data_IF_486276650508
#
_entry.id   IF_486276650508
#
_cell.length_a   1.000
_cell.length_b   1.000
_cell.length_c   1.000
_cell.angle_alpha   90.00
_cell.angle_beta   90.00
_cell.angle_gamma   90.00
#
_symmetry.space_group_name_H-M   'P 1'
#
loop_
_entity.id
_entity.type
_entity.pdbx_description
1 polymer ?
#
# COMPACT_ATOMS: atom_id res chain seq x y z
N UNK A 1 -3.87 -49.01 20.51
CA UNK A 1 -4.21 -47.46 20.67
C UNK A 1 -2.87 -46.51 20.38
N UNK A 2 -3.34 -46.40 18.95
CA UNK A 2 -3.60 -44.99 18.84
C UNK A 2 -2.89 -43.64 18.36
N UNK A 3 -1.71 -43.61 17.73
CA UNK A 3 -0.34 -42.85 17.08
C UNK A 3 -1.51 -41.89 16.04
N UNK A 4 -2.41 -40.75 16.34
CA UNK A 4 -2.93 -39.87 15.49
C UNK A 4 -2.72 -38.41 15.85
N UNK A 5 -1.82 -37.93 15.61
CA UNK A 5 -1.44 -36.41 15.99
C UNK A 5 -0.74 -35.63 14.96
N UNK A 6 -0.29 -36.61 13.61
CA UNK A 6 0.49 -35.84 12.71
C UNK A 6 -0.42 -35.57 11.67
N UNK A 7 -1.16 -34.71 11.78
CA UNK A 7 -2.51 -33.61 10.81
C UNK A 7 -2.73 -32.61 11.44
N UNK A 8 -2.91 -32.23 12.31
CA UNK A 8 -3.59 -31.18 13.58
C UNK A 8 -2.35 -29.80 13.91
N UNK A 9 -0.91 -29.89 13.32
CA UNK A 9 -0.08 -28.94 13.64
C UNK A 9 0.51 -28.29 12.22
N UNK A 10 0.13 -27.99 11.43
CA UNK A 10 0.18 -27.22 9.94
C UNK A 10 -0.36 -25.94 9.38
N UNK A 11 -1.30 -25.75 10.90
CA UNK A 11 -2.01 -24.41 10.50
C UNK A 11 -1.08 -23.23 11.39
N UNK A 12 0.15 -23.21 11.63
CA UNK A 12 0.91 -22.73 12.19
C UNK A 12 1.45 -21.40 11.32
N UNK A 13 0.90 -20.23 11.13
CA UNK A 13 0.97 -19.05 10.78
C UNK A 13 2.15 -19.11 9.77
N UNK A 14 2.12 -19.21 8.61
CA UNK A 14 2.79 -19.19 7.49
C UNK A 14 2.44 -17.76 7.09
N UNK A 15 3.49 -17.35 7.46
CA UNK A 15 3.86 -15.53 6.51
C UNK A 15 3.67 -15.53 5.19
N UNK A 16 2.99 -14.60 4.36
CA UNK A 16 2.55 -14.40 3.24
C UNK A 16 3.25 -13.29 3.01
N UNK A 17 4.37 -13.39 2.22
CA UNK A 17 5.58 -12.50 1.57
C UNK A 17 4.75 -11.75 0.48
N UNK A 18 4.56 -10.32 0.30
CA UNK A 18 3.52 -9.67 -0.77
C UNK A 18 4.78 -8.72 -1.09
N UNK A 19 4.92 -8.44 -2.32
CA UNK A 19 5.79 -7.77 -3.13
C UNK A 19 4.95 -6.91 -3.56
N UNK A 20 4.83 -5.71 -2.82
CA UNK A 20 4.08 -4.43 -2.82
C UNK A 20 4.84 -2.99 -3.47
N UNK A 21 4.39 -2.54 -4.61
CA UNK A 21 5.36 -1.07 -5.16
C UNK A 21 4.72 -0.03 -4.23
N UNK A 22 5.02 0.71 -3.80
CA UNK A 22 4.48 2.48 -3.70
C UNK A 22 4.91 3.46 -4.67
N UNK A 23 4.23 3.87 -5.22
CA UNK A 23 4.33 4.48 -6.32
C UNK A 23 3.25 5.88 -5.86
N UNK A 24 3.94 6.81 -6.51
CA UNK A 24 2.83 8.59 -6.46
C UNK A 24 4.34 9.75 -6.60
N UNK A 25 3.94 11.15 -6.18
CA UNK A 25 4.30 11.94 -6.77
C UNK A 25 5.42 12.38 -5.41
N UNK A 26 6.85 13.34 -5.82
CA UNK A 26 7.09 14.28 -5.42
C UNK A 26 6.75 14.08 -4.02
N UNK A 27 6.91 14.46 -2.73
CA UNK A 27 6.30 15.35 -1.38
C UNK A 27 4.91 14.60 -1.16
N UNK A 28 4.47 13.18 -1.78
CA UNK A 28 2.81 12.50 -1.83
C UNK A 28 2.80 11.97 -0.73
N UNK A 29 4.19 11.99 -0.02
CA UNK A 29 4.21 11.03 1.74
C UNK A 29 4.42 9.64 1.48
N UNK A 30 5.03 9.12 0.39
CA UNK A 30 5.30 7.86 0.30
C UNK A 30 6.37 7.11 1.43
N UNK A 31 7.60 7.89 1.89
CA UNK A 31 8.40 7.91 2.65
C UNK A 31 7.52 8.01 4.16
N UNK A 32 6.99 9.16 4.24
CA UNK A 32 6.18 9.26 5.35
C UNK A 32 5.24 7.97 5.88
N UNK A 33 4.72 7.62 5.20
CA UNK A 33 3.67 6.33 5.12
C UNK A 33 4.20 5.19 5.34
N UNK A 34 5.59 5.11 5.07
CA UNK A 34 7.00 3.56 5.15
C UNK A 34 7.33 3.78 6.30
N UNK A 35 7.69 5.10 6.91
CA UNK A 35 8.11 5.03 8.10
C UNK A 35 7.14 5.11 9.53
N UNK A 36 6.13 5.65 8.97
CA UNK A 36 5.08 5.13 9.94
C UNK A 36 4.51 3.75 9.91
N UNK A 37 4.51 3.09 9.26
CA UNK A 37 4.10 1.67 9.47
C UNK A 37 5.42 0.85 9.59
N UNK A 38 6.59 1.05 9.92
CA UNK A 38 7.80 0.35 10.37
C UNK A 38 8.07 0.42 11.41
N UNK A 39 7.97 1.53 12.31
CA UNK A 39 8.71 2.53 12.87
C UNK A 39 7.19 2.34 13.95
N UNK A 40 5.94 2.47 13.79
CA UNK A 40 5.17 3.08 14.45
C UNK A 40 4.85 4.46 15.07
N UNK A 41 5.68 5.06 14.83
CA UNK A 41 6.18 6.51 15.08
C UNK A 41 5.95 7.40 13.83
N UNK A 42 6.49 8.62 14.21
CA UNK A 42 6.43 9.68 13.33
C UNK A 42 7.80 10.11 13.21
N UNK A 43 8.53 9.67 12.24
CA UNK A 43 10.25 10.13 12.26
C UNK A 43 10.46 11.07 11.01
N UNK A 44 11.39 12.24 11.43
CA UNK A 44 11.46 13.82 10.14
C UNK A 44 12.60 12.66 9.46
N UNK A 45 11.86 12.64 8.05
CA UNK A 45 12.71 12.01 7.00
C UNK A 45 13.50 13.09 6.41
N UNK A 46 14.58 12.58 6.32
CA UNK A 46 15.79 13.43 5.47
C UNK A 46 15.41 12.57 3.89
N UNK A 47 15.10 13.75 3.05
CA UNK A 47 15.18 13.50 1.19
C UNK A 47 16.23 12.37 0.75
N UNK A 48 15.82 11.02 1.07
CA UNK A 48 17.03 10.09 0.30
C UNK A 48 17.29 10.64 -1.24
N UNK A 49 18.46 10.44 -1.46
CA UNK A 49 19.27 10.50 -3.32
C UNK A 49 19.59 8.69 -3.19
N UNK A 50 18.67 7.91 -4.06
CA UNK A 50 18.76 6.92 -4.70
C UNK A 50 18.18 5.87 -4.07
N UNK A 51 17.94 4.36 -4.89
CA UNK A 51 17.08 3.70 -4.55
C UNK A 51 16.82 2.87 -3.49
N UNK A 52 16.13 3.39 -2.69
CA UNK A 52 15.77 2.49 -1.10
C UNK A 52 14.72 1.21 -1.11
N UNK A 53 14.78 -0.05 -0.82
CA UNK A 53 14.14 -0.80 -0.81
C UNK A 53 13.92 -1.34 0.33
N UNK A 54 12.63 -0.91 1.34
CA UNK A 54 12.57 -1.13 2.62
C UNK A 54 11.50 -2.23 2.70
N UNK A 55 11.47 -3.48 3.67
CA UNK A 55 10.52 -4.30 3.93
C UNK A 55 10.03 -3.90 5.12
N UNK A 56 8.44 -3.59 5.00
CA UNK A 56 8.04 -3.45 6.27
C UNK A 56 6.93 -4.78 7.24
N UNK A 57 7.13 -5.43 7.67
CA UNK A 57 5.96 -6.09 8.43
C UNK A 57 4.70 -5.28 9.35
N UNK A 58 3.09 -6.11 8.32
CA UNK A 58 2.21 -6.10 8.94
C UNK A 58 1.73 -7.17 9.37
N UNK A 59 0.86 -7.32 10.17
CA UNK A 59 0.40 -9.01 10.50
C UNK A 59 1.38 -10.01 10.14
N UNK A 60 0.79 -10.62 9.54
CA UNK A 60 1.28 -11.94 8.48
C UNK A 60 2.64 -11.40 7.10
N UNK A 61 1.82 -10.99 7.03
CA UNK A 61 2.85 -9.93 5.38
C UNK A 61 3.83 -9.31 5.46
N UNK A 62 4.44 -9.45 4.31
CA UNK A 62 5.27 -8.59 4.66
C UNK A 62 5.60 -8.09 3.08
N UNK A 63 5.75 -6.66 3.54
CA UNK A 63 5.82 -5.46 2.42
C UNK A 63 6.93 -4.63 1.90
N UNK A 64 7.25 -5.34 0.34
CA UNK A 64 8.91 -4.69 -0.14
C UNK A 64 8.09 -3.81 -0.80
N UNK A 65 8.22 -2.50 -0.38
CA UNK A 65 8.27 -1.13 -0.88
C UNK A 65 9.49 -0.88 -1.69
N UNK A 66 8.99 -0.71 -2.67
CA UNK A 66 10.53 -0.12 -4.17
C UNK A 66 9.35 1.12 -4.08
N UNK A 67 10.66 2.20 -4.10
CA UNK A 67 10.41 3.50 -5.16
C UNK A 67 11.11 3.78 -5.95
N UNK A 68 10.35 3.54 -7.51
CA UNK A 68 10.89 3.68 -8.94
C UNK A 68 10.80 2.13 -9.58
N UNK A 69 11.08 0.92 -8.98
CA UNK A 69 11.39 -0.33 -9.30
C UNK A 69 9.93 -1.45 -9.35
N UNK A 70 9.84 -2.48 -10.71
CA UNK A 70 8.38 -2.58 -10.69
C UNK A 70 8.63 -4.17 -11.22
N UNK A 71 9.28 -4.88 -10.72
CA UNK A 71 9.81 -6.13 -11.60
C UNK A 71 8.60 -7.37 -9.99
N UNK A 72 8.52 -7.52 -10.62
CA UNK A 72 7.30 -8.48 -9.79
C UNK A 72 6.09 -8.21 -8.65
N UNK A 73 5.94 -7.29 -8.58
CA UNK A 73 4.83 -6.86 -7.86
C UNK A 73 3.47 -7.16 -7.98
N UNK A 74 2.76 -7.57 -6.62
CA UNK A 74 1.50 -8.61 -6.63
C UNK A 74 0.12 -7.09 -6.63
N UNK A 75 1.00 -6.01 -5.99
CA UNK A 75 -0.06 -5.30 -5.63
C UNK A 75 0.82 -3.81 -5.64
N UNK A 76 -0.24 -2.29 -5.74
CA UNK A 76 0.06 -1.19 -6.34
C UNK A 76 -0.28 -0.48 -4.79
N UNK A 77 0.95 0.38 -4.58
CA UNK A 77 -0.12 1.73 -3.19
C UNK A 77 0.48 2.88 -4.38
N UNK A 78 -0.68 3.37 -4.80
CA UNK A 78 -0.45 4.90 -5.12
C UNK A 78 -0.90 5.78 -4.32
N UNK A 79 0.05 6.57 -3.71
CA UNK A 79 0.19 8.08 -2.94
C UNK A 79 -0.11 9.06 -3.77
N UNK A 80 -1.39 9.39 -3.37
CA UNK A 80 -1.53 11.44 -4.17
C UNK A 80 -1.86 12.25 -2.81
N UNK A 81 -1.28 13.49 -3.26
CA UNK A 81 -1.50 14.50 -2.25
C UNK A 81 -2.75 15.25 -2.51
N UNK A 82 -3.63 14.90 -1.48
CA UNK A 82 -5.22 15.75 -1.90
C UNK A 82 -4.97 16.80 -1.80
N UNK A 83 -3.54 17.37 -1.83
CA UNK A 83 -3.72 19.11 -1.53
C UNK A 83 -2.95 19.56 -3.12
N UNK A 84 -2.66 18.26 -3.86
CA UNK A 84 -1.90 18.69 -5.06
C UNK A 84 -3.06 18.38 -6.18
N UNK A 85 -3.97 19.33 -6.20
CA UNK A 85 -4.77 19.34 -7.22
C UNK A 85 -4.22 19.47 -8.73
N UNK A 86 -3.23 20.21 -9.34
CA UNK A 86 -2.81 20.23 -10.60
C UNK A 86 -1.84 18.84 -11.20
N UNK A 87 -1.35 17.93 -10.14
CA UNK A 87 -0.24 17.19 -10.32
C UNK A 87 -1.21 15.27 -10.26
N UNK A 88 -2.52 15.35 -10.37
CA UNK A 88 -2.88 13.89 -10.79
C UNK A 88 -2.31 13.58 -12.47
N UNK A 89 -1.45 12.60 -11.65
CA UNK A 89 -1.10 11.95 -12.92
C UNK A 89 -1.83 10.31 -13.23
N UNK A 90 -2.31 10.04 -14.78
CA UNK A 90 -3.16 8.41 -14.44
C UNK A 90 -1.86 7.37 -14.78
N UNK A 91 -0.93 7.32 -14.13
CA UNK A 91 0.04 5.98 -14.74
C UNK A 91 -0.46 5.11 -13.53
N UNK A 92 -1.42 4.35 -14.04
CA UNK A 92 -2.17 3.42 -13.37
C UNK A 92 -1.70 2.24 -14.24
N UNK A 93 -0.52 1.09 -13.57
CA UNK A 93 -0.09 0.21 -14.26
C UNK A 93 -1.61 -1.71 -13.90
N UNK A 94 -1.22 -2.29 -14.33
CA UNK A 94 -2.20 -3.71 -14.21
C UNK A 94 -1.94 -4.30 -13.28
N UNK A 95 -2.00 -4.40 -12.08
CA UNK A 95 -2.19 -4.99 -10.81
C UNK A 95 -2.95 -4.70 -9.66
N UNK A 96 -3.26 -4.90 -8.51
CA UNK A 96 -4.16 -4.73 -7.50
C UNK A 96 -3.51 -3.50 -7.08
N UNK A 97 -5.04 -2.29 -7.33
CA UNK A 97 -4.36 -1.14 -6.82
C UNK A 97 -5.14 -0.45 -5.25
N UNK A 98 -3.89 0.06 -4.64
CA UNK A 98 -5.00 0.82 -3.59
C UNK A 98 -4.27 1.91 -3.64
N UNK A 99 -5.49 3.08 -3.28
CA UNK A 99 -4.67 4.29 -3.97
C UNK A 99 -4.78 4.96 -2.23
N UNK A 100 -4.41 5.87 -1.67
CA UNK A 100 -4.28 6.53 -0.66
C UNK A 100 -4.39 7.91 -0.64
N UNK A 101 -5.38 8.61 -0.51
CA UNK A 101 -5.90 10.06 -0.67
C UNK A 101 -5.08 10.56 0.78
N UNK A 102 -4.00 11.09 0.78
CA UNK A 102 -3.04 11.22 1.46
C UNK A 102 -3.25 12.37 2.13
N UNK A 103 -3.47 12.78 3.01
CA UNK A 103 -2.90 14.53 3.70
C UNK A 103 -4.10 14.90 4.28
N UNK A 104 -4.39 15.29 5.22
CA UNK A 104 -5.63 16.14 5.98
C UNK A 104 -5.03 17.73 6.07
N UNK A 105 -5.33 18.40 5.09
CA UNK A 105 -5.22 20.10 5.29
C UNK A 105 -6.41 20.68 4.97
N UNK A 106 -6.42 21.85 4.80
CA UNK A 106 -7.87 22.88 4.80
C UNK A 106 -7.74 22.62 2.95
N UNK A 107 -8.72 22.61 2.16
CA UNK A 107 -8.70 22.34 0.81
C UNK A 107 -7.89 21.05 -0.29
N UNK A 108 -7.99 19.62 1.05
CA UNK A 108 -7.98 18.42 0.69
C UNK A 108 -8.80 17.94 -0.51
N UNK A 109 -8.75 17.79 -1.76
CA UNK A 109 -9.41 17.00 -2.80
C UNK A 109 -10.23 15.57 -1.62
N UNK A 110 -11.61 15.75 -1.62
CA UNK A 110 -12.51 14.32 -1.42
C UNK A 110 -11.69 13.49 -2.01
N UNK A 111 -12.32 11.72 -0.98
CA UNK A 111 -12.22 10.70 -1.59
C UNK A 111 -13.03 10.57 -3.18
N UNK A 112 -14.23 11.34 -3.12
CA UNK A 112 -14.84 11.12 -4.69
C UNK A 112 -14.00 12.18 -5.98
N UNK A 113 -13.78 12.85 -5.17
CA UNK A 113 -13.12 13.94 -6.47
C UNK A 113 -12.08 13.39 -6.34
N UNK A 114 -10.99 12.47 -5.94
CA UNK A 114 -9.69 11.93 -6.42
C UNK A 114 -10.44 10.80 -7.27
N UNK A 115 -11.45 10.19 -7.24
CA UNK A 115 -12.07 8.86 -7.43
C UNK A 115 -12.04 9.29 -9.16
N UNK A 116 -12.77 10.81 -9.68
CA UNK A 116 -13.06 11.14 -10.77
C UNK A 116 -11.71 11.68 -11.38
N UNK A 117 -10.83 12.35 -11.16
CA UNK A 117 -9.48 12.56 -11.19
C UNK A 117 -8.71 11.70 -11.99
N UNK A 118 -8.86 10.59 -11.19
CA UNK A 118 -7.84 9.26 -11.51
C UNK A 118 -8.59 8.71 -12.42
N UNK A 119 -9.87 8.53 -12.65
CA UNK A 119 -10.89 8.04 -13.81
C UNK A 119 -10.47 6.77 -13.32
N UNK A 120 -10.78 6.04 -11.75
CA UNK A 120 -11.01 4.96 -11.05
C UNK A 120 -12.36 4.25 -11.92
N UNK A 121 -13.13 4.66 -11.94
CA UNK A 121 -14.43 4.03 -12.90
C UNK A 121 -14.19 3.34 -14.00
N UNK A 122 -12.96 3.71 -14.79
CA UNK A 122 -12.53 3.35 -16.15
C UNK A 122 -11.96 2.55 -15.92
N UNK A 123 -11.33 1.70 -14.79
CA UNK A 123 -10.79 0.58 -14.70
C UNK A 123 -11.21 -0.70 -14.07
N UNK A 124 -11.94 -1.11 -14.94
CA UNK A 124 -13.00 -2.16 -15.22
C UNK A 124 -12.73 -3.28 -15.00
N UNK A 125 -11.20 -3.90 -15.07
CA UNK A 125 -11.04 -4.94 -15.78
C UNK A 125 -10.02 -4.98 -13.96
N UNK A 126 -9.48 -4.29 -13.26
CA UNK A 126 -8.75 -4.18 -12.33
C UNK A 126 -9.47 -3.62 -11.10
N UNK A 127 -8.95 -4.56 -9.85
CA UNK A 127 -9.66 -4.37 -8.22
C UNK A 127 -8.86 -3.05 -7.85
N UNK A 128 -9.27 -2.36 -7.74
CA UNK A 128 -9.04 -1.08 -6.87
C UNK A 128 -9.59 -0.76 -5.58
N UNK A 129 -9.00 0.61 -5.20
CA UNK A 129 -9.66 0.90 -3.67
C UNK A 129 -8.92 1.92 -3.56
N UNK A 130 -9.72 3.10 -2.75
CA UNK A 130 -9.33 4.57 -2.46
C UNK A 130 -9.36 4.60 -1.07
N UNK A 131 -8.47 4.85 -0.24
CA UNK A 131 -8.92 5.24 1.22
C UNK A 131 -8.11 6.54 1.32
N UNK A 132 -8.74 7.47 2.03
CA UNK A 132 -8.91 8.81 2.62
C UNK A 132 -7.68 8.45 4.17
N UNK A 133 -6.10 9.02 4.01
CA UNK A 133 -5.09 8.79 4.87
C UNK A 133 -4.56 9.98 5.29
N UNK A 134 -4.07 9.69 6.30
CA UNK A 134 -3.08 11.09 7.19
C UNK A 134 -1.50 10.21 7.71
N UNK A 135 -0.64 10.63 6.77
CA UNK A 135 0.68 9.85 7.11
C UNK A 135 1.17 10.42 8.42
N UNK A 136 0.75 11.39 9.03
CA UNK A 136 1.66 11.95 9.79
C UNK A 136 0.74 11.31 11.06
N UNK A 137 -0.67 10.96 11.35
CA UNK A 137 -1.19 10.52 12.52
C UNK A 137 -1.35 9.01 12.34
N UNK A 138 -1.54 8.79 10.79
CA UNK A 138 -1.34 7.29 10.42
C UNK A 138 -3.15 6.83 10.45
N UNK A 139 -3.79 7.53 10.49
CA UNK A 139 -5.34 7.17 9.92
C UNK A 139 -5.39 6.99 8.61
N UNK A 140 -6.35 5.88 8.16
CA UNK A 140 -6.69 5.40 7.37
C UNK A 140 -5.49 4.19 6.72
N UNK A 141 -4.42 4.31 6.98
CA UNK A 141 -3.30 3.37 6.66
C UNK A 141 -3.73 2.26 6.36
N UNK A 142 -3.64 1.62 8.06
CA UNK A 142 -4.08 0.32 8.34
C UNK A 142 -5.40 -0.29 7.44
N UNK A 143 -6.79 0.25 7.54
CA UNK A 143 -7.68 0.32 6.74
C UNK A 143 -7.81 -0.15 5.28
N UNK A 144 -6.41 0.61 4.34
CA UNK A 144 -6.19 0.31 3.15
C UNK A 144 -5.41 -0.87 3.04
N UNK A 145 -4.25 -1.23 4.04
CA UNK A 145 -3.38 -2.35 4.05
C UNK A 145 -4.63 -3.47 4.39
N UNK A 146 -5.51 -3.55 5.07
CA UNK A 146 -6.48 -4.40 5.31
C UNK A 146 -7.11 -4.87 3.91
N UNK A 147 -7.45 -3.96 3.37
CA UNK A 147 -8.06 -4.07 2.37
C UNK A 147 -7.03 -4.54 1.20
N UNK A 148 -5.68 -4.25 1.15
CA UNK A 148 -4.99 -4.87 -0.22
C UNK A 148 -4.57 -6.45 -0.01
N UNK A 149 -4.27 -6.26 1.97
CA UNK A 149 -3.74 -8.21 2.18
C UNK A 149 -4.82 -9.05 1.71
N UNK A 150 -6.17 -8.45 2.12
CA UNK A 150 -7.37 -9.51 1.87
C UNK A 150 -7.64 -9.83 0.22
N UNK A 151 -7.10 -8.90 -0.89
CA UNK A 151 -7.85 -8.74 -1.98
C UNK A 151 -6.66 -9.50 -2.60
N UNK A 152 -5.12 -9.09 -2.50
CA UNK A 152 -4.05 -10.32 -3.09
C UNK A 152 -3.84 -11.77 -3.10
N UNK A 153 -4.29 -11.95 -4.37
CA UNK A 153 -4.28 -13.68 -3.85
C UNK A 153 -2.50 -14.28 -3.76
N UNK A 154 -2.91 -14.83 -2.69
CA UNK A 154 -1.75 -15.71 -2.29
C UNK A 154 -1.12 -16.67 -3.57
N UNK A 155 -0.26 -16.60 -3.74
CA UNK A 155 0.61 -17.05 -4.48
C UNK A 155 1.15 -18.46 -3.37
N UNK A 156 0.78 -19.23 -3.58
CA UNK A 156 1.35 -20.39 -2.69
C UNK A 156 2.77 -21.05 -2.89
N UNK A 157 4.05 -20.33 -2.17
CA UNK A 157 5.21 -20.82 -2.33
C UNK A 157 5.02 -22.22 -2.62
N UNK A 158 4.95 -23.03 -3.75
CA UNK A 158 5.58 -24.80 -3.98
C UNK A 158 6.63 -24.75 -3.68
#
# INVERSE_FOLDING_TARGET
MGVSISRLVRTLFVKREMRILMVGLDAAGKTTILYKLKLGQIVNTIPTIGFNVETVGYKNVSFTVWIHYFQNSQGVIFVVDSNDRERILNELRDAILLVFANKDLPNAMSVPEITDKLGLHSLRQRCWYIQGSCASSGQGLYEGLDWLSNNIPSKAVA
#
